data_IF_603244713135
#
_entry.id   IF_603244713135
#
_cell.length_a   1.000
_cell.length_b   1.000
_cell.length_c   1.000
_cell.angle_alpha   90.00
_cell.angle_beta   90.00
_cell.angle_gamma   90.00
#
_symmetry.space_group_name_H-M   'P 1'
#
loop_
_entity.id
_entity.type
_entity.pdbx_description
1 polymer ?
#
# COMPACT_ATOMS: atom_id res chain seq x y z
N UNK A 1 6.66 -1.36 44.35
CA UNK A 1 7.13 -3.10 43.66
C UNK A 1 5.70 -3.13 41.95
N UNK A 2 4.55 -2.91 42.59
CA UNK A 2 3.66 -3.57 41.67
C UNK A 2 3.58 -1.91 40.88
N UNK A 3 4.27 -0.85 41.51
CA UNK A 3 4.14 0.21 40.40
C UNK A 3 5.00 0.07 38.99
N UNK A 4 6.36 -0.46 39.90
CA UNK A 4 7.58 -0.73 38.62
C UNK A 4 6.92 -1.87 37.21
N UNK A 5 6.17 -2.41 37.88
CA UNK A 5 6.05 -3.94 37.02
C UNK A 5 5.03 -2.68 36.20
N UNK A 6 3.87 -2.01 36.76
CA UNK A 6 3.30 -1.62 35.96
C UNK A 6 3.96 -0.55 35.31
N UNK A 7 5.08 0.16 35.07
CA UNK A 7 5.30 1.26 34.42
C UNK A 7 6.33 0.63 33.13
N UNK A 8 6.69 -1.02 33.62
CA UNK A 8 7.39 -1.87 32.70
C UNK A 8 6.21 -1.81 31.40
N UNK A 9 5.13 -2.61 31.99
CA UNK A 9 4.20 -3.43 31.26
C UNK A 9 4.05 -2.07 30.17
N UNK A 10 3.30 -0.69 30.85
CA UNK A 10 2.87 0.56 29.97
C UNK A 10 4.06 0.89 28.90
N UNK A 11 5.49 0.40 29.22
CA UNK A 11 6.85 0.87 28.38
C UNK A 11 6.80 0.09 27.29
N UNK A 12 6.66 -0.80 27.71
CA UNK A 12 6.47 -2.31 26.31
C UNK A 12 5.63 -1.60 25.68
N UNK A 13 4.24 -1.51 26.17
CA UNK A 13 3.18 -1.43 24.99
C UNK A 13 3.45 -0.44 24.48
N UNK A 14 3.64 0.49 25.25
CA UNK A 14 3.97 1.67 24.09
C UNK A 14 4.83 1.49 23.21
N UNK A 15 5.99 1.04 23.12
CA UNK A 15 7.38 0.81 22.70
C UNK A 15 6.23 -0.19 21.59
N UNK A 16 5.66 -1.27 21.72
CA UNK A 16 5.10 -1.94 20.53
C UNK A 16 4.12 -1.12 20.07
N UNK A 17 3.11 -0.42 20.14
CA UNK A 17 2.45 0.53 19.92
C UNK A 17 3.30 1.37 18.31
N UNK A 18 4.70 1.83 18.82
CA UNK A 18 5.18 2.80 18.19
C UNK A 18 5.49 1.68 17.02
N UNK A 19 6.41 0.98 17.43
CA UNK A 19 6.96 -0.46 16.08
C UNK A 19 5.26 -0.65 14.71
N UNK A 20 4.43 -0.84 15.70
CA UNK A 20 3.43 -1.40 14.82
C UNK A 20 3.10 0.01 13.65
N UNK A 21 2.71 1.08 14.09
CA UNK A 21 2.79 2.24 13.70
C UNK A 21 3.87 2.67 12.36
N UNK A 22 5.26 2.27 13.21
CA UNK A 22 6.33 2.34 12.29
C UNK A 22 6.00 1.49 10.96
N UNK A 23 6.08 0.24 11.43
CA UNK A 23 5.44 -1.08 10.18
C UNK A 23 4.32 -0.75 9.08
N UNK A 24 3.30 -0.19 9.29
CA UNK A 24 2.39 0.35 9.05
C UNK A 24 2.69 1.42 8.32
N UNK A 25 3.57 2.68 8.43
CA UNK A 25 3.85 3.84 7.63
C UNK A 25 4.74 3.18 6.78
N UNK A 26 5.28 2.22 6.92
CA UNK A 26 6.30 1.99 5.76
C UNK A 26 5.53 0.62 4.93
N UNK A 27 4.58 0.21 5.11
CA UNK A 27 3.66 -0.83 3.94
C UNK A 27 3.27 0.01 3.61
N UNK A 28 2.52 1.24 3.81
CA UNK A 28 1.87 2.21 2.63
C UNK A 28 2.75 2.87 1.80
N UNK A 29 3.99 3.35 2.46
CA UNK A 29 5.07 3.91 1.47
C UNK A 29 5.31 2.67 0.58
N UNK A 30 5.92 1.29 0.80
CA UNK A 30 5.99 0.40 0.05
C UNK A 30 4.54 0.08 -1.12
N UNK A 31 3.16 0.32 -0.81
CA UNK A 31 2.34 0.05 -1.27
C UNK A 31 1.89 1.19 -2.59
N UNK A 32 2.54 2.49 -1.94
CA UNK A 32 2.17 3.42 -2.88
C UNK A 32 3.25 3.37 -3.92
N UNK A 33 4.86 2.81 -3.67
CA UNK A 33 5.75 3.10 -4.65
C UNK A 33 5.32 1.94 -5.69
N UNK A 34 4.71 1.00 -5.09
CA UNK A 34 4.36 -0.27 -6.33
C UNK A 34 3.13 0.20 -7.16
N UNK A 35 2.34 1.20 -6.83
CA UNK A 35 1.31 1.72 -7.51
C UNK A 35 1.69 2.97 -8.33
N UNK A 36 2.89 3.20 -8.15
CA UNK A 36 3.77 4.18 -8.71
C UNK A 36 4.14 3.91 -9.92
N UNK A 37 4.90 2.50 -9.85
CA UNK A 37 5.19 1.59 -10.70
C UNK A 37 4.64 1.05 -11.55
N UNK A 38 3.97 0.44 -11.04
CA UNK A 38 2.56 -0.11 -12.25
C UNK A 38 2.00 1.46 -13.11
N UNK A 39 1.71 2.28 -12.29
CA UNK A 39 1.19 3.51 -13.79
C UNK A 39 2.32 3.84 -14.54
N UNK A 40 3.61 3.92 -14.46
CA UNK A 40 4.63 4.76 -14.63
C UNK A 40 4.70 3.31 -16.12
N UNK A 41 4.77 1.84 -15.88
CA UNK A 41 4.69 0.48 -16.66
C UNK A 41 3.47 0.80 -17.60
N UNK A 42 2.41 0.90 -16.97
CA UNK A 42 1.00 1.24 -17.96
C UNK A 42 1.24 2.22 -19.15
N UNK A 43 1.84 3.41 -18.20
CA UNK A 43 1.98 4.34 -19.03
C UNK A 43 3.23 4.44 -20.60
N UNK A 44 4.06 3.68 -20.14
CA UNK A 44 4.89 3.03 -21.12
C UNK A 44 4.30 2.48 -21.95
N UNK A 45 3.74 1.42 -21.95
CA UNK A 45 3.32 0.77 -22.47
C UNK A 45 1.91 1.16 -23.48
N UNK A 46 0.82 2.10 -23.01
CA UNK A 46 0.33 2.87 -23.94
C UNK A 46 1.23 3.94 -25.16
N UNK A 47 2.01 4.43 -24.36
CA UNK A 47 3.08 4.78 -25.38
C UNK A 47 3.67 4.35 -26.28
N UNK A 48 4.23 3.20 -26.01
CA UNK A 48 5.09 2.50 -26.84
C UNK A 48 4.08 1.56 -27.84
N UNK A 49 3.03 1.46 -27.81
CA UNK A 49 1.92 0.29 -28.48
C UNK A 49 1.48 1.58 -29.09
N UNK A 50 1.10 3.02 -29.02
CA UNK A 50 0.16 4.23 -29.65
C UNK A 50 -1.20 3.61 -29.51
N UNK A 51 -1.46 3.13 -28.30
CA UNK A 51 -2.90 3.48 -28.25
C UNK A 51 -3.72 4.24 -27.87
N UNK A 52 -4.86 4.52 -28.51
CA UNK A 52 -5.77 5.43 -28.56
C UNK A 52 -6.59 5.05 -27.25
N UNK A 53 -7.02 6.24 -27.08
CA UNK A 53 -7.99 6.54 -25.56
C UNK A 53 -8.68 5.79 -25.38
N UNK A 54 -9.51 5.18 -26.52
CA UNK A 54 -10.13 3.98 -25.53
C UNK A 54 -9.96 2.67 -25.32
N UNK A 55 -8.92 2.25 -26.00
CA UNK A 55 -8.03 1.38 -25.54
C UNK A 55 -7.13 1.34 -24.06
N UNK A 56 -6.57 2.69 -24.32
CA UNK A 56 -5.71 3.33 -22.75
C UNK A 56 -6.94 3.36 -21.23
N UNK A 57 -7.96 3.54 -21.99
CA UNK A 57 -8.94 3.67 -21.00
C UNK A 57 -9.17 2.34 -20.62
N UNK A 58 -9.39 1.23 -21.20
CA UNK A 58 -9.74 -0.20 -20.93
C UNK A 58 -8.26 -0.79 -20.01
N UNK A 59 -7.23 -0.62 -20.37
CA UNK A 59 -6.45 -1.21 -19.44
C UNK A 59 -6.12 -0.34 -17.99
N UNK A 60 -6.65 1.08 -18.01
CA UNK A 60 -6.64 1.55 -16.57
C UNK A 60 -7.90 0.94 -16.34
N UNK A 61 -9.04 0.26 -16.66
CA UNK A 61 -10.36 -0.06 -16.14
C UNK A 61 -10.11 -1.61 -15.37
N UNK A 62 -9.24 -2.25 -15.93
CA UNK A 62 -8.06 -3.54 -15.69
C UNK A 62 -7.52 -3.55 -15.09
N UNK A 63 -6.71 -2.32 -14.85
CA UNK A 63 -5.67 -1.78 -13.54
C UNK A 63 -6.59 -1.57 -12.46
N UNK A 64 -7.56 -0.65 -12.31
CA UNK A 64 -8.25 -0.60 -11.29
C UNK A 64 -9.37 -1.80 -10.87
N UNK A 65 -9.46 -2.44 -11.38
CA UNK A 65 -10.36 -3.95 -11.19
C UNK A 65 -9.51 -4.99 -10.12
N UNK A 66 -8.29 -4.81 -10.83
CA UNK A 66 -7.30 -6.03 -10.00
C UNK A 66 -7.29 -5.40 -8.87
N UNK A 67 -7.20 -3.80 -8.01
CA UNK A 67 -6.46 -2.99 -7.20
C UNK A 67 -7.90 -3.31 -6.28
N UNK A 68 -9.01 -3.38 -6.89
CA UNK A 68 -10.14 -3.43 -5.83
C UNK A 68 -10.41 -4.62 -5.69
N UNK A 69 -9.56 -5.91 -6.53
CA UNK A 69 -10.12 -7.50 -6.07
C UNK A 69 -9.09 -7.55 -4.88
N UNK A 70 -7.82 -7.08 -4.96
CA UNK A 70 -6.83 -7.05 -3.72
C UNK A 70 -7.20 -6.44 -2.87
N UNK A 71 -8.03 -5.56 -3.01
CA UNK A 71 -8.96 -4.93 -1.63
C UNK A 71 -9.66 -5.83 -0.97
N UNK A 72 -10.27 -6.56 -1.60
CA UNK A 72 -11.21 -7.52 -1.02
C UNK A 72 -10.47 -8.42 -0.86
N UNK A 73 -9.44 -8.60 -0.98
CA UNK A 73 -8.69 -9.99 -0.90
C UNK A 73 -7.79 -9.77 1.09
N UNK A 74 -7.70 -8.23 1.21
CA UNK A 74 -7.56 -7.94 2.65
C UNK A 74 -8.87 -8.11 3.60
N UNK A 75 -9.30 -8.86 2.94
CA UNK A 75 -10.66 -8.87 4.25
C UNK A 75 -10.80 -10.32 5.05
#
# INVERSE_FOLDING_TARGET
MRNIETRNFEADTDAMVALLNKARSEERKERALRVSERLVALALHIHQKELNGIEAAELIRQEAARYESESQELH
#
